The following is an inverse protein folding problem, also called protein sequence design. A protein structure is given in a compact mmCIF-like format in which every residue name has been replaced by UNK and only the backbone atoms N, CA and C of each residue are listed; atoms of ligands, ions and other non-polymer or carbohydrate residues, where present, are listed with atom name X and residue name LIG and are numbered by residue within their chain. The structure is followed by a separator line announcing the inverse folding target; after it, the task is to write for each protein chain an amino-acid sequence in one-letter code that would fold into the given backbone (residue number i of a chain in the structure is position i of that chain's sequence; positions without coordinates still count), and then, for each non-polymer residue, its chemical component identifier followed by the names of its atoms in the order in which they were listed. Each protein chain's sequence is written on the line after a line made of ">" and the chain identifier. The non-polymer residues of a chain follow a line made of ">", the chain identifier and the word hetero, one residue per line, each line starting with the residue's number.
data_IF_814983979380
#
_entry.id   IF_814983979380
#
_cell.length_a   1.000
_cell.length_b   1.000
_cell.length_c   1.000
_cell.angle_alpha   90.00
_cell.angle_beta   90.00
_cell.angle_gamma   90.00
#
_symmetry.space_group_name_H-M   'P 1'
#
loop_
_entity.id
_entity.type
_entity.pdbx_description
1 polymer ?
#
# COMPACT_ATOMS: atom_id res chain seq x y z
N UNK A 1 21.14 -22.44 -21.44
CA UNK A 1 20.56 -21.11 -21.56
C UNK A 1 18.64 -21.92 -21.72
N UNK A 2 18.20 -21.37 -23.12
CA UNK A 2 16.79 -21.38 -23.58
C UNK A 2 16.47 -22.55 -22.45
N UNK A 3 16.75 -23.87 -22.55
CA UNK A 3 16.20 -25.04 -21.82
C UNK A 3 15.99 -24.77 -19.93
N UNK A 4 17.16 -24.26 -19.66
CA UNK A 4 17.17 -23.63 -18.37
C UNK A 4 15.82 -22.63 -18.33
N UNK A 5 15.67 -21.80 -18.72
CA UNK A 5 14.68 -20.64 -18.83
C UNK A 5 13.29 -22.00 -18.65
N UNK A 6 13.01 -22.51 -20.01
CA UNK A 6 11.87 -23.20 -20.08
C UNK A 6 11.51 -24.35 -18.56
N UNK A 7 12.45 -24.74 -18.25
CA UNK A 7 12.54 -25.33 -17.02
C UNK A 7 11.59 -24.50 -15.72
N UNK A 8 12.61 -23.30 -15.75
CA UNK A 8 12.24 -22.36 -14.67
C UNK A 8 10.64 -21.76 -15.18
N UNK A 9 10.24 -21.50 -16.14
CA UNK A 9 8.84 -21.01 -16.66
C UNK A 9 7.75 -22.03 -15.83
N UNK A 10 7.95 -23.39 -16.56
CA UNK A 10 7.49 -24.33 -16.19
C UNK A 10 7.20 -24.94 -14.87
N UNK A 11 8.56 -24.39 -13.48
CA UNK A 11 7.97 -24.70 -12.45
C UNK A 11 7.78 -23.77 -11.73
N UNK A 12 7.95 -22.47 -12.66
CA UNK A 12 7.24 -21.30 -11.45
C UNK A 12 5.80 -21.37 -11.80
N UNK A 13 4.87 -21.64 -13.06
CA UNK A 13 3.71 -21.81 -13.58
C UNK A 13 2.99 -23.26 -12.49
N UNK A 14 3.83 -24.32 -12.27
CA UNK A 14 3.56 -25.34 -11.37
C UNK A 14 3.41 -25.18 -10.19
N UNK A 15 4.64 -24.60 -9.47
CA UNK A 15 4.26 -23.81 -8.45
C UNK A 15 2.81 -23.11 -8.06
N UNK A 16 3.02 -22.23 -9.08
CA UNK A 16 1.63 -20.92 -8.91
C UNK A 16 0.07 -21.88 -9.10
N UNK A 17 0.56 -22.80 -9.30
CA UNK A 17 -1.37 -24.04 -10.12
C UNK A 17 -1.14 -24.83 -8.39
N UNK A 18 0.01 -25.36 -8.43
CA UNK A 18 -0.13 -26.37 -6.76
C UNK A 18 -0.30 -25.35 -5.48
N UNK A 19 0.09 -23.85 -5.23
CA UNK A 19 -0.39 -23.12 -4.56
C UNK A 19 -2.06 -22.87 -4.43
N UNK A 20 -2.55 -22.31 -5.85
CA UNK A 20 -3.83 -22.03 -6.11
C UNK A 20 -4.94 -23.11 -5.54
N UNK A 21 -4.44 -24.62 -5.82
CA UNK A 21 -5.09 -25.79 -5.59
C UNK A 21 -4.92 -26.17 -4.05
N UNK A 22 -3.62 -25.80 -3.16
CA UNK A 22 -3.67 -25.69 -1.59
C UNK A 22 -4.52 -24.47 -1.12
N UNK A 23 -4.75 -23.60 -1.73
CA UNK A 23 -5.27 -22.62 -1.05
C UNK A 23 -6.85 -23.20 -1.31
N UNK A 24 -7.26 -24.09 -2.09
CA UNK A 24 -8.46 -24.43 -2.41
C UNK A 24 -8.70 -25.84 -1.18
N UNK A 25 -8.16 -26.46 -1.27
CA UNK A 25 -8.31 -27.39 -0.46
C UNK A 25 -7.98 -26.91 0.98
N UNK A 26 -7.60 -26.07 1.62
CA UNK A 26 -7.78 -24.65 2.91
C UNK A 26 -8.30 -24.04 2.98
N UNK A 27 -9.85 -23.69 2.90
CA UNK A 27 -10.34 -22.62 2.30
C UNK A 27 -10.61 -21.73 4.31
N UNK A 28 -10.48 -20.42 4.39
CA UNK A 28 -10.81 -20.04 5.26
C UNK A 28 -12.36 -19.92 5.65
N UNK A 29 -13.14 -20.33 4.63
CA UNK A 29 -14.81 -20.63 5.13
C UNK A 29 -14.89 -22.31 5.22
N UNK A 30 -15.10 -22.50 6.80
CA UNK A 30 -15.00 -24.38 6.50
C UNK A 30 -16.69 -24.95 6.58
N UNK A 31 -17.09 -25.31 5.53
CA UNK A 31 -18.67 -26.17 6.18
C UNK A 31 -18.36 -26.80 7.45
N UNK A 32 -19.37 -27.31 8.25
CA UNK A 32 -19.99 -27.61 9.31
C UNK A 32 -20.18 -29.44 9.09
N UNK A 33 -20.33 -29.72 8.11
CA UNK A 33 -20.33 -30.79 7.18
C UNK A 33 -19.56 -31.12 5.89
N UNK A 34 -18.68 -32.01 5.89
CA UNK A 34 -18.10 -32.17 4.32
C UNK A 34 -18.87 -32.08 3.18
N UNK A 35 -18.67 -30.73 2.10
CA UNK A 35 -19.31 -30.87 1.59
C UNK A 35 -18.24 -30.98 0.00
N UNK A 36 -19.27 -31.50 -1.00
CA UNK A 36 -18.06 -32.05 -2.32
C UNK A 36 -17.84 -30.21 -2.99
N UNK A 37 -16.46 -30.05 -3.33
CA UNK A 37 -15.85 -29.08 -4.04
C UNK A 37 -16.54 -28.07 -4.47
N UNK A 38 -17.53 -28.18 -5.36
CA UNK A 38 -18.49 -27.72 -5.71
C UNK A 38 -19.70 -26.56 -4.70
N UNK A 39 -20.30 -27.47 -3.92
CA UNK A 39 -21.02 -26.55 -2.96
C UNK A 39 -20.23 -25.92 -1.94
N UNK A 40 -18.69 -26.54 -1.50
CA UNK A 40 -17.77 -25.73 -0.96
C UNK A 40 -17.34 -24.25 -1.63
N UNK A 41 -17.16 -24.22 -2.94
CA UNK A 41 -17.18 -22.84 -3.41
C UNK A 41 -18.09 -22.30 -4.07
N UNK A 42 -19.32 -23.00 -3.73
CA UNK A 42 -21.02 -21.71 -3.45
C UNK A 42 -21.30 -21.24 -2.57
N UNK A 43 -20.55 -21.93 -1.64
CA UNK A 43 -20.84 -21.63 0.15
C UNK A 43 -20.26 -20.40 0.34
N UNK A 44 -18.50 -20.69 0.28
CA UNK A 44 -17.74 -19.46 -0.08
C UNK A 44 -18.05 -18.27 -0.49
N UNK A 45 -18.50 -18.57 -1.66
CA UNK A 45 -19.43 -17.38 -2.64
C UNK A 45 -20.35 -16.56 -1.85
N UNK A 46 -21.15 -17.55 -1.81
CA UNK A 46 -22.63 -17.07 -0.86
C UNK A 46 -22.27 -16.08 0.38
N UNK A 47 -21.19 -16.68 1.30
CA UNK A 47 -20.41 -15.84 2.49
C UNK A 47 -20.01 -15.26 2.23
N UNK A 48 -18.73 -14.89 1.25
CA UNK A 48 -18.10 -13.12 0.78
C UNK A 48 -19.46 -12.43 -0.03
N UNK A 49 -20.38 -13.08 -0.36
CA UNK A 49 -21.52 -12.21 -0.82
C UNK A 49 -21.98 -11.17 -0.01
N UNK A 50 -22.55 -12.16 0.80
CA UNK A 50 -23.69 -11.73 2.00
C UNK A 50 -22.77 -10.91 3.11
N UNK A 51 -21.73 -10.65 3.07
CA UNK A 51 -20.92 -9.92 3.76
C UNK A 51 -20.43 -8.61 3.04
N UNK A 52 -20.08 -8.49 2.09
CA UNK A 52 -19.67 -7.16 0.92
C UNK A 52 -21.06 -6.43 0.54
N UNK A 53 -22.02 -7.24 0.60
CA UNK A 53 -23.37 -6.26 0.42
C UNK A 53 -23.66 -5.91 1.81
N UNK A 54 -23.92 -6.62 2.69
CA UNK A 54 -24.21 -6.26 4.43
C UNK A 54 -23.07 -4.91 5.24
N UNK A 55 -21.69 -4.80 4.48
CA UNK A 55 -21.33 -3.67 4.61
C UNK A 55 -20.62 -2.69 3.88
N UNK A 56 -21.17 -1.61 4.02
CA UNK A 56 -21.08 -0.81 2.31
C UNK A 56 -19.30 -0.36 2.39
N UNK A 57 -19.09 -0.44 3.52
CA UNK A 57 -17.52 0.11 3.03
C UNK A 57 -16.57 -1.42 2.53
N UNK A 58 -17.03 -2.40 3.37
CA UNK A 58 -16.37 -3.96 2.48
C UNK A 58 -16.12 -3.50 0.50
N UNK A 59 -18.08 -3.39 0.56
CA UNK A 59 -18.11 -3.58 -1.02
C UNK A 59 -17.66 -2.24 -1.70
N UNK A 60 -16.83 -1.04 -1.21
CA UNK A 60 -16.04 0.08 -1.54
C UNK A 60 -14.73 -0.85 -1.83
N UNK A 61 -14.52 -1.29 -0.66
CA UNK A 61 -12.90 -1.35 -0.65
C UNK A 61 -13.26 -2.83 -1.76
N UNK A 62 -13.51 -3.74 -1.86
CA UNK A 62 -14.08 -4.98 -2.79
C UNK A 62 -13.87 -4.45 -4.28
N UNK A 63 -14.62 -3.35 -4.70
CA UNK A 63 -14.41 -2.50 -6.22
C UNK A 63 -13.18 -2.23 -6.39
N UNK A 64 -12.73 -1.55 -5.07
CA UNK A 64 -11.76 -1.04 -5.33
C UNK A 64 -10.10 -2.11 -5.84
N UNK A 65 -10.39 -2.68 -5.11
CA UNK A 65 -9.28 -4.40 -5.47
C UNK A 65 -9.94 -4.43 -6.71
N UNK A 66 -10.89 -4.59 -7.07
CA UNK A 66 -11.23 -5.49 -8.37
C UNK A 66 -10.83 -4.34 -9.40
N UNK A 67 -11.03 -2.99 -9.56
CA UNK A 67 -10.32 -2.08 -10.27
C UNK A 67 -8.79 -2.34 -10.46
N UNK A 68 -8.10 -2.01 -9.13
CA UNK A 68 -7.36 -2.86 -8.89
C UNK A 68 -6.36 -3.55 -9.86
N UNK A 69 -6.87 -5.02 -9.67
CA UNK A 69 -6.87 -6.03 -10.13
C UNK A 69 -6.48 -6.01 -11.63
N UNK A 70 -8.32 -5.47 -12.34
CA UNK A 70 -8.26 -5.30 -13.45
C UNK A 70 -6.90 -4.51 -14.79
N UNK A 71 -6.71 -2.87 -13.47
CA UNK A 71 -5.87 -2.21 -14.32
C UNK A 71 -4.65 -3.01 -14.55
N UNK A 72 -4.35 -3.84 -12.93
CA UNK A 72 -2.74 -4.70 -13.19
C UNK A 72 -2.75 -5.26 -14.23
N UNK A 73 -4.30 -6.45 -14.72
CA UNK A 73 -3.95 -7.32 -15.63
C UNK A 73 -3.66 -6.60 -16.94
N UNK A 74 -4.27 -5.11 -17.67
CA UNK A 74 -4.23 -4.60 -18.60
C UNK A 74 -2.96 -4.33 -18.89
N UNK A 75 -2.18 -3.43 -17.51
CA UNK A 75 -0.74 -2.84 -17.52
C UNK A 75 -0.24 -4.09 -18.41
N UNK A 76 -0.15 -5.21 -17.83
CA UNK A 76 0.61 -6.22 -18.22
C UNK A 76 0.10 -6.95 -19.52
N UNK A 77 -1.00 -6.85 -20.27
CA UNK A 77 -0.92 -7.18 -21.87
C UNK A 77 -1.00 -5.82 -22.48
N UNK A 78 -0.70 -4.99 -22.08
CA UNK A 78 -0.14 -4.07 -22.84
C UNK A 78 1.34 -3.80 -22.56
N UNK A 79 2.27 -4.05 -21.97
CA UNK A 79 3.63 -4.55 -21.92
C UNK A 79 3.40 -5.90 -23.03
N UNK A 80 3.19 -6.71 -22.76
CA UNK A 80 3.08 -8.00 -23.86
C UNK A 80 2.77 -7.18 -25.25
N UNK A 81 1.68 -6.71 -25.16
CA UNK A 81 2.17 -6.16 -26.64
C UNK A 81 3.18 -5.05 -27.09
N UNK A 82 3.77 -4.52 -26.65
CA UNK A 82 4.90 -3.88 -27.17
C UNK A 82 6.13 -4.31 -26.93
N UNK A 83 6.39 -5.19 -26.34
CA UNK A 83 7.20 -6.47 -26.45
C UNK A 83 7.21 -7.45 -27.65
N UNK A 84 6.04 -7.42 -27.58
CA UNK A 84 5.54 -8.30 -29.34
C UNK A 84 5.77 -7.68 -30.09
N UNK A 85 5.28 -6.48 -30.33
CA UNK A 85 5.14 -5.78 -31.25
C UNK A 85 6.13 -5.04 -32.12
N UNK A 86 6.93 -4.34 -30.81
CA UNK A 86 7.70 -3.43 -31.40
C UNK A 86 9.38 -3.91 -30.94
N UNK A 87 9.28 -4.62 -30.06
CA UNK A 87 10.74 -5.23 -29.28
C UNK A 87 11.02 -5.84 -30.98
N UNK A 88 10.72 -6.87 -31.57
CA UNK A 88 11.66 -7.24 -33.08
C UNK A 88 12.03 -6.22 -33.87
N UNK A 89 11.46 -5.24 -33.99
CA UNK A 89 11.64 -4.16 -35.11
C UNK A 89 12.70 -3.20 -34.31
N UNK A 90 13.67 -3.39 -33.45
CA UNK A 90 14.82 -2.17 -32.67
C UNK A 90 15.83 -1.86 -34.09
N UNK A 91 15.52 -0.90 -34.68
CA UNK A 91 16.91 0.43 -34.68
C UNK A 91 15.63 1.08 -33.52
N UNK A 92 16.07 1.36 -32.29
CA UNK A 92 15.58 1.53 -31.47
C UNK A 92 14.47 2.63 -31.16
N UNK A 93 13.12 2.11 -30.43
CA UNK A 93 12.76 3.20 -30.01
C UNK A 93 12.73 3.21 -28.46
N UNK A 94 13.61 3.63 -27.43
CA UNK A 94 13.77 3.24 -26.51
C UNK A 94 12.63 3.40 -25.18
N UNK A 95 11.55 4.66 -25.87
CA UNK A 95 10.59 4.86 -25.40
C UNK A 95 9.51 3.60 -25.33
N UNK A 96 9.66 2.89 -26.01
CA UNK A 96 8.53 1.48 -26.13
C UNK A 96 9.37 0.62 -24.79
N UNK A 97 10.70 -0.08 -24.90
CA UNK A 97 11.02 -0.54 -24.01
C UNK A 97 11.22 0.15 -22.55
N UNK A 98 11.12 1.34 -22.62
CA UNK A 98 10.94 1.76 -21.27
C UNK A 98 9.35 1.60 -20.62
N UNK A 99 8.55 2.33 -21.38
CA UNK A 99 7.24 2.14 -21.60
C UNK A 99 6.34 0.21 -21.10
N UNK A 100 6.87 -0.60 -22.02
CA UNK A 100 6.57 -1.73 -21.90
C UNK A 100 6.96 -2.19 -20.17
N UNK A 101 8.37 -1.71 -20.06
CA UNK A 101 8.87 -2.37 -18.43
C UNK A 101 8.17 -2.04 -17.41
N UNK A 102 7.87 -0.40 -17.08
CA UNK A 102 7.21 0.71 -17.09
C UNK A 102 5.83 -0.45 -16.53
N UNK A 103 5.02 -0.98 -17.33
CA UNK A 103 3.67 -1.27 -17.29
C UNK A 103 3.39 -2.84 -16.80
N UNK A 104 4.80 -3.46 -17.22
CA UNK A 104 4.79 -4.99 -16.51
C UNK A 104 5.22 -4.35 -14.89
N UNK A 105 6.09 -3.71 -14.46
CA UNK A 105 6.21 -3.14 -13.44
C UNK A 105 5.05 -3.17 -12.31
N UNK A 106 4.20 -1.83 -13.50
CA UNK A 106 3.15 -1.23 -12.88
C UNK A 106 1.71 -2.57 -12.11
N UNK A 107 1.86 -3.44 -13.39
CA UNK A 107 1.32 -4.48 -13.48
C UNK A 107 1.38 -5.71 -12.34
N UNK A 108 2.52 -6.11 -12.43
CA UNK A 108 2.85 -7.08 -11.46
C UNK A 108 2.52 -6.65 -9.65
N UNK A 109 2.74 -5.30 -9.26
CA UNK A 109 2.33 -4.44 -8.31
C UNK A 109 0.82 -4.45 -8.07
N UNK A 110 0.23 -3.85 -9.35
CA UNK A 110 -1.24 -4.05 -9.40
C UNK A 110 -2.15 -5.67 -8.66
N UNK A 111 -1.36 -6.31 -9.22
CA UNK A 111 -1.86 -7.69 -9.24
C UNK A 111 -1.62 -8.40 -7.48
N UNK A 112 -0.65 -7.92 -7.07
CA UNK A 112 -0.40 -7.94 -5.91
C UNK A 112 -1.64 -7.57 -4.53
N UNK A 113 -2.06 -6.31 -4.90
CA UNK A 113 -2.75 -5.73 -4.16
C UNK A 113 -3.57 -5.90 -3.45
N UNK A 114 -4.78 -6.70 -4.51
CA UNK A 114 -5.70 -7.76 -4.12
C UNK A 114 -5.53 -8.49 -3.05
N UNK A 115 -4.20 -9.70 -3.14
CA UNK A 115 -4.05 -10.72 -2.60
C UNK A 115 -3.55 -10.40 -1.27
N UNK A 116 -3.00 -9.02 -0.99
CA UNK A 116 -2.10 -8.27 0.28
C UNK A 116 -3.41 -7.78 1.15
N UNK A 117 -4.54 -7.26 0.48
CA UNK A 117 -5.61 -6.21 1.43
C UNK A 117 -6.76 -7.06 1.41
N UNK A 118 -7.43 -7.98 0.43
CA UNK A 118 -8.80 -8.50 0.54
C UNK A 118 -9.09 -9.50 1.86
N UNK A 119 -7.85 -10.86 1.80
CA UNK A 119 -8.06 -11.91 2.64
C UNK A 119 -8.02 -11.01 4.10
N UNK A 120 -7.35 -10.08 4.75
CA UNK A 120 -7.17 -9.83 5.85
C UNK A 120 -8.80 -9.33 6.12
N UNK A 121 -8.93 -8.43 5.40
CA UNK A 121 -10.56 -7.73 5.68
C UNK A 121 -11.84 -8.39 5.68
N UNK A 122 -11.47 -8.85 5.03
CA UNK A 122 -12.97 -10.07 4.73
C UNK A 122 -12.88 -11.19 6.13
N UNK A 123 -11.36 -11.27 6.86
CA UNK A 123 -11.74 -12.51 7.57
C UNK A 123 -11.95 -11.63 9.41
N UNK A 124 -11.26 -10.20 9.63
CA UNK A 124 -11.12 -9.43 10.26
C UNK A 124 -13.07 -9.24 10.89
N UNK A 125 -13.77 -8.99 9.50
CA UNK A 125 -15.34 -8.85 9.64
C UNK A 125 -16.19 -9.73 9.55
N UNK A 126 -15.28 -11.06 8.96
CA UNK A 126 -16.13 -12.08 9.26
C UNK A 126 -15.83 -12.91 11.34
N UNK A 127 -14.78 -12.63 11.86
CA UNK A 127 -14.30 -12.64 13.33
C UNK A 127 -15.46 -12.04 14.32
N UNK A 128 -15.82 -10.96 13.40
CA UNK A 128 -16.54 -9.71 14.61
C UNK A 128 -18.11 -10.10 14.30
N UNK A 129 -18.51 -10.79 13.32
CA UNK A 129 -20.07 -11.58 13.15
C UNK A 129 -20.02 -12.52 13.50
N UNK A 130 -18.91 -13.80 14.26
CA UNK A 130 -19.31 -15.38 14.78
C UNK A 130 -20.26 -15.16 15.70
N UNK A 131 -21.34 -14.47 15.65
CA UNK A 131 -22.33 -14.89 16.68
C UNK A 131 -23.71 -14.81 15.67
N UNK A 132 -23.81 -15.44 15.04
CA UNK A 132 -25.43 -15.54 14.59
C UNK A 132 -25.07 -17.31 14.67
N UNK A 133 -25.92 -18.14 15.47
CA UNK A 133 -25.73 -18.99 16.15
C UNK A 133 -26.64 -20.04 15.02
N UNK A 134 -26.97 -19.39 13.92
CA UNK A 134 -27.62 -20.42 12.33
C UNK A 134 -26.78 -20.28 11.16
N UNK A 135 -25.42 -20.50 11.50
CA UNK A 135 -24.63 -20.39 10.33
C UNK A 135 -24.06 -21.79 10.34
N UNK A 136 -24.25 -22.35 9.02
CA UNK A 136 -23.74 -23.89 8.69
C UNK A 136 -22.07 -24.01 8.50
N UNK A 137 -21.99 -23.14 8.51
CA UNK A 137 -20.02 -22.69 8.34
C UNK A 137 -19.35 -22.40 9.77
N UNK A 138 -18.15 -22.29 9.79
CA UNK A 138 -17.13 -22.09 10.74
C UNK A 138 -16.06 -21.68 10.33
N UNK A 139 -15.65 -20.62 10.67
CA UNK A 139 -14.20 -20.11 10.39
C UNK A 139 -13.55 -20.40 10.73
N UNK A 140 -12.11 -20.34 10.10
CA UNK A 140 -10.77 -21.20 10.10
C UNK A 140 -10.03 -20.43 11.36
N UNK A 141 -9.37 -21.08 11.94
CA UNK A 141 -8.39 -20.54 13.09
C UNK A 141 -7.79 -19.62 12.57
N UNK A 142 -7.20 -18.97 13.50
CA UNK A 142 -5.86 -17.80 13.14
C UNK A 142 -4.55 -18.50 12.52
N UNK A 143 -4.12 -19.93 12.64
CA UNK A 143 -2.73 -20.24 12.39
C UNK A 143 -3.24 -20.37 11.08
N UNK A 144 -4.35 -21.52 10.65
CA UNK A 144 -4.83 -21.94 9.51
C UNK A 144 -4.74 -20.29 8.59
N UNK A 145 -5.70 -19.62 8.76
CA UNK A 145 -5.53 -18.57 7.88
C UNK A 145 -4.55 -17.32 7.48
N UNK A 146 -3.65 -17.14 8.55
CA UNK A 146 -2.10 -17.06 7.99
C UNK A 146 -1.44 -17.78 7.33
N UNK A 147 -1.24 -19.02 7.00
CA UNK A 147 -1.02 -19.81 6.10
C UNK A 147 -1.82 -19.98 4.70
N UNK A 148 -3.04 -19.57 4.60
CA UNK A 148 -4.20 -19.52 4.24
C UNK A 148 -3.11 -18.10 3.01
N UNK A 149 -3.71 -17.32 3.62
CA UNK A 149 -3.01 -15.88 3.08
C UNK A 149 -1.32 -15.94 2.92
N UNK A 150 -0.69 -16.41 3.56
CA UNK A 150 1.08 -16.89 3.01
C UNK A 150 0.77 -17.61 1.62
N UNK A 151 -0.03 -18.47 1.41
CA UNK A 151 -0.04 -19.65 0.16
C UNK A 151 -0.62 -18.78 -0.99
N UNK A 152 -1.45 -17.61 -0.98
CA UNK A 152 -2.15 -16.56 -1.69
C UNK A 152 -0.83 -15.80 -1.78
N UNK A 153 -0.29 -14.83 -1.24
CA UNK A 153 0.42 -14.02 -1.76
C UNK A 153 1.60 -14.44 -2.19
N UNK A 154 2.11 -15.45 -2.09
CA UNK A 154 3.08 -16.65 -2.69
C UNK A 154 2.44 -17.34 -4.14
N UNK A 155 1.22 -17.55 -3.87
CA UNK A 155 0.59 -17.69 -5.60
C UNK A 155 0.65 -16.37 -6.50
N UNK A 156 0.52 -15.36 -5.72
CA UNK A 156 0.77 -14.07 -6.69
C UNK A 156 2.10 -13.75 -7.06
N UNK A 157 3.32 -14.04 -5.85
CA UNK A 157 4.37 -13.71 -6.27
C UNK A 157 4.69 -14.96 -7.05
N UNK A 158 4.90 -16.22 -7.42
CA UNK A 158 5.37 -17.13 -8.24
C UNK A 158 4.66 -16.86 -9.24
N UNK A 159 3.20 -16.19 -9.62
CA UNK A 159 3.22 -15.80 -10.96
C UNK A 159 3.94 -14.72 -11.50
N UNK A 160 3.90 -13.84 -11.07
CA UNK A 160 4.75 -12.28 -11.07
C UNK A 160 6.05 -12.89 -11.62
N UNK A 161 6.82 -13.56 -10.79
CA UNK A 161 8.43 -14.21 -11.34
C UNK A 161 8.18 -15.29 -12.45
N UNK A 162 6.90 -15.74 -12.46
CA UNK A 162 7.00 -16.16 -14.03
C UNK A 162 6.58 -14.98 -15.19
N UNK A 163 6.02 -14.60 -14.74
CA UNK A 163 5.91 -13.57 -15.40
C UNK A 163 6.81 -12.06 -16.43
N UNK A 164 7.85 -12.06 -14.72
CA UNK A 164 9.12 -11.21 -15.36
C UNK A 164 10.59 -12.42 -16.26
N UNK A 165 10.58 -13.31 -15.20
CA UNK A 165 11.18 -14.64 -15.86
C UNK A 165 11.20 -14.36 -17.66
N UNK A 166 10.01 -14.77 -17.72
CA UNK A 166 9.06 -15.32 -19.48
C UNK A 166 9.76 -13.96 -20.23
N UNK A 167 9.16 -12.66 -19.94
CA UNK A 167 8.88 -11.24 -20.40
C UNK A 167 10.91 -11.21 -20.59
N UNK A 168 11.49 -10.93 -19.22
CA UNK A 168 13.15 -10.76 -19.37
C UNK A 168 14.26 -11.86 -20.50
N UNK A 169 13.50 -12.89 -20.69
CA UNK A 169 14.05 -14.14 -20.97
C UNK A 169 13.59 -13.78 -22.62
N UNK A 170 12.36 -13.49 -22.78
CA UNK A 170 12.38 -13.07 -24.14
C UNK A 170 12.74 -12.27 -24.98
N UNK A 171 12.68 -10.99 -24.45
CA UNK A 171 13.36 -9.57 -24.49
C UNK A 171 14.94 -9.72 -24.55
N UNK A 172 15.89 -10.68 -23.88
CA UNK A 172 17.46 -11.04 -24.06
C UNK A 172 17.30 -11.62 -25.43
N UNK A 173 16.40 -12.90 -25.75
CA UNK A 173 16.61 -13.70 -26.97
C UNK A 173 16.43 -12.52 -28.08
N UNK A 174 15.66 -11.62 -28.18
CA UNK A 174 15.29 -10.41 -28.89
C UNK A 174 16.28 -9.08 -29.42
N UNK A 175 16.45 -8.60 -28.28
CA UNK A 175 17.36 -7.78 -28.39
C UNK A 175 19.02 -8.00 -29.13
N UNK A 176 19.61 -7.05 -29.94
CA UNK A 176 20.83 -7.05 -30.66
C UNK A 176 21.63 -6.42 -29.23
N UNK A 177 21.18 -6.00 -28.46
CA UNK A 177 22.16 -5.68 -27.30
C UNK A 177 21.27 -5.82 -25.75
N UNK A 178 21.35 -7.31 -25.20
CA UNK A 178 21.18 -7.59 -24.31
C UNK A 178 21.30 -6.57 -23.02
N UNK A 179 22.41 -6.18 -22.74
CA UNK A 179 23.02 -5.46 -21.47
C UNK A 179 22.35 -4.25 -21.67
N UNK A 180 21.83 -3.69 -22.41
CA UNK A 180 20.99 -2.26 -22.56
C UNK A 180 20.02 -2.57 -22.23
N UNK A 181 19.30 -3.60 -22.48
CA UNK A 181 18.10 -4.32 -21.77
C UNK A 181 17.87 -4.70 -20.08
N UNK A 182 18.92 -4.99 -19.65
CA UNK A 182 19.12 -5.42 -18.25
C UNK A 182 19.40 -3.96 -17.59
N UNK A 183 20.42 -3.17 -18.07
CA UNK A 183 20.08 -1.72 -17.59
C UNK A 183 18.74 -0.92 -17.67
N UNK A 184 18.21 -0.83 -18.77
CA UNK A 184 16.51 -0.31 -18.22
C UNK A 184 15.95 -1.42 -17.61
N UNK A 185 15.82 -2.30 -17.60
CA UNK A 185 15.04 -2.83 -16.78
C UNK A 185 15.73 -2.79 -14.98
N UNK A 186 16.53 -2.30 -14.59
CA UNK A 186 17.27 -2.04 -13.50
C UNK A 186 16.70 -0.66 -13.06
N UNK A 187 16.72 0.29 -14.24
CA UNK A 187 16.63 1.51 -13.86
C UNK A 187 14.87 1.74 -13.81
N UNK A 188 14.20 1.00 -15.00
CA UNK A 188 12.66 0.80 -14.50
C UNK A 188 12.48 0.20 -12.97
N UNK A 189 12.95 -0.60 -12.86
CA UNK A 189 12.90 -1.01 -11.16
C UNK A 189 12.44 -0.11 -10.22
N UNK A 190 13.94 0.56 -10.28
CA UNK A 190 14.58 1.95 -9.63
C UNK A 190 12.94 3.05 -10.11
N UNK A 191 12.70 3.18 -11.08
CA UNK A 191 11.64 4.19 -11.20
C UNK A 191 9.69 3.33 -10.97
N UNK A 192 10.16 1.92 -10.52
CA UNK A 192 9.30 1.61 -10.08
C UNK A 192 8.79 1.74 -8.30
N UNK A 193 10.05 1.89 -7.42
CA UNK A 193 10.08 1.71 -5.92
C UNK A 193 8.69 3.11 -5.78
N UNK A 194 8.52 4.54 -6.29
CA UNK A 194 7.47 5.41 -5.99
C UNK A 194 6.58 5.27 -6.62
N UNK A 195 6.40 3.84 -7.52
CA UNK A 195 5.08 3.25 -7.80
C UNK A 195 4.79 2.54 -7.08
N UNK A 196 5.44 1.77 -6.01
CA UNK A 196 5.51 1.16 -5.17
C UNK A 196 4.95 1.37 -3.74
N UNK A 197 5.26 2.61 -3.70
CA UNK A 197 5.50 3.06 -2.39
C UNK A 197 4.01 3.85 -2.69
N UNK A 198 3.83 4.39 -3.52
CA UNK A 198 2.88 5.29 -3.76
C UNK A 198 1.17 3.98 -3.64
N UNK A 199 1.22 2.84 -4.30
CA UNK A 199 0.72 1.81 -4.11
C UNK A 199 0.02 0.88 -2.42
N UNK A 200 1.64 0.93 -1.94
CA UNK A 200 1.34 0.93 -0.58
C UNK A 200 0.91 2.27 0.26
N UNK A 201 1.01 3.47 0.10
CA UNK A 201 0.35 3.82 0.78
C UNK A 201 -1.34 3.87 0.73
N UNK A 202 -1.28 3.78 -0.24
CA UNK A 202 -3.16 4.34 -0.96
C UNK A 202 -3.58 2.49 -0.26
N UNK A 203 -2.81 1.68 -0.28
CA UNK A 203 -3.64 0.61 -0.18
C UNK A 203 -3.16 0.85 2.05
N UNK A 204 -2.89 1.39 2.68
CA UNK A 204 -2.33 1.52 4.17
C UNK A 204 -3.88 2.82 4.31
N UNK A 205 -4.21 3.24 4.05
CA UNK A 205 -5.53 4.13 3.71
C UNK A 205 -6.72 3.46 4.65
N UNK A 206 -7.32 2.54 3.75
CA UNK A 206 -8.09 1.83 4.15
C UNK A 206 -7.99 1.43 5.58
N UNK A 207 -6.91 0.89 5.74
CA UNK A 207 -6.63 -0.15 7.07
C UNK A 207 -6.81 0.99 8.15
N UNK A 208 -6.13 2.01 8.19
CA UNK A 208 -6.14 2.99 9.25
C UNK A 208 -7.52 3.73 9.13
N UNK A 209 -8.25 3.58 8.35
CA UNK A 209 -9.65 4.00 8.28
C UNK A 209 -10.61 3.00 9.31
N UNK A 210 -10.25 1.46 9.14
CA UNK A 210 -10.60 0.69 10.05
C UNK A 210 -10.08 0.20 11.30
N UNK A 211 -9.00 0.26 11.61
CA UNK A 211 -8.21 0.02 12.77
C UNK A 211 -8.03 1.74 13.66
N UNK A 212 -9.24 2.51 13.04
CA UNK A 212 -9.39 3.45 13.98
C UNK A 212 -9.38 3.39 15.25
N UNK A 213 -8.25 3.89 16.34
CA UNK A 213 -8.72 3.41 17.74
C UNK A 213 -9.12 4.95 18.08
N UNK A 214 -9.63 5.92 17.91
CA UNK A 214 -10.72 6.80 18.41
C UNK A 214 -11.82 6.27 17.49
N UNK A 215 -13.04 6.20 18.40
CA UNK A 215 -14.29 6.03 17.44
C UNK A 215 -15.36 6.76 17.82
N UNK A 216 -15.74 7.70 16.92
CA UNK A 216 -16.70 8.70 17.16
C UNK A 216 -18.04 8.22 17.62
N UNK A 217 -18.32 8.92 18.93
CA UNK A 217 -19.75 8.74 19.86
C UNK A 217 -21.02 9.99 19.64
N UNK A 218 -21.38 10.04 18.59
CA UNK A 218 -21.93 11.33 18.01
C UNK A 218 -21.24 12.83 17.70
N UNK A 219 -19.46 12.57 17.32
CA UNK A 219 -19.28 13.44 17.19
C UNK A 219 -18.28 13.87 15.70
N UNK A 220 -18.88 14.83 14.82
CA UNK A 220 -18.24 14.91 13.12
C UNK A 220 -16.89 14.10 13.53
N UNK A 221 -17.14 13.22 12.19
CA UNK A 221 -15.74 12.28 11.99
C UNK A 221 -14.22 13.28 11.78
N UNK A 222 -14.14 14.59 11.74
CA UNK A 222 -12.93 15.41 11.39
C UNK A 222 -12.57 16.47 13.04
N UNK A 223 -13.36 16.00 13.57
CA UNK A 223 -13.33 16.98 15.25
C UNK A 223 -13.14 16.08 16.43
N UNK A 224 -12.80 14.74 16.09
CA UNK A 224 -12.63 13.78 16.95
C UNK A 224 -11.26 13.63 17.61
N UNK A 225 -10.32 13.98 16.87
CA UNK A 225 -8.75 14.54 17.59
C UNK A 225 -8.90 15.65 18.23
N UNK A 226 -10.03 16.86 17.74
CA UNK A 226 -9.48 18.10 18.53
C UNK A 226 -10.57 17.73 19.88
N UNK A 227 -11.24 16.73 19.68
CA UNK A 227 -12.23 17.12 20.99
C UNK A 227 -11.72 16.14 22.14
N UNK A 228 -10.56 15.02 21.52
CA UNK A 228 -9.66 13.98 21.98
C UNK A 228 -8.41 15.34 23.22
N UNK A 229 -8.14 15.88 21.90
CA UNK A 229 -6.82 16.75 23.09
C UNK A 229 -7.88 17.85 23.77
N UNK A 230 -8.68 18.53 23.26
CA UNK A 230 -9.54 18.79 24.76
C UNK A 230 -10.44 18.67 25.81
N UNK A 231 -10.43 17.24 25.25
CA UNK A 231 -10.70 16.22 26.99
C UNK A 231 -8.94 16.57 27.67
N UNK A 232 -8.05 15.87 27.07
CA UNK A 232 -6.73 15.78 27.52
C UNK A 232 -6.43 17.07 28.16
N UNK A 233 -6.34 18.35 27.73
CA UNK A 233 -5.95 19.47 27.95
C UNK A 233 -6.98 19.97 29.48
N UNK A 234 -8.21 19.59 29.91
CA UNK A 234 -8.87 19.83 30.61
C UNK A 234 -9.15 18.48 32.01
N UNK A 235 -8.94 17.35 31.05
CA UNK A 235 -8.84 16.98 32.97
C UNK A 235 -8.04 16.01 33.11
N UNK A 236 -6.04 16.14 32.26
CA UNK A 236 -4.54 15.74 32.51
C UNK A 236 -3.97 17.38 32.62
N UNK A 237 -4.12 18.16 33.76
CA UNK A 237 -2.88 18.94 33.32
C UNK A 237 -1.58 18.98 32.91
N UNK A 238 -0.84 18.08 33.40
CA UNK A 238 -0.07 17.72 33.40
C UNK A 238 0.61 17.33 32.16
N UNK A 239 -0.27 16.62 31.25
CA UNK A 239 0.05 16.36 29.73
C UNK A 239 0.20 17.59 28.75
N UNK A 240 -0.26 18.94 29.39
CA UNK A 240 -0.69 20.18 28.79
C UNK A 240 0.50 20.77 28.21
N UNK A 241 2.04 20.60 28.72
CA UNK A 241 3.37 21.09 28.64
C UNK A 241 3.72 19.94 27.08
N UNK A 242 3.54 18.74 27.36
CA UNK A 242 3.90 17.69 26.11
C UNK A 242 3.38 18.22 24.75
N UNK A 243 1.85 18.49 25.60
CA UNK A 243 0.80 18.19 24.44
C UNK A 243 0.98 19.74 23.24
N UNK A 244 1.58 20.42 23.84
CA UNK A 244 2.14 21.69 23.26
C UNK A 244 3.32 21.36 22.49
N UNK A 245 4.29 21.12 22.98
CA UNK A 245 5.63 20.92 22.38
C UNK A 245 5.41 19.90 21.32
N UNK A 246 4.65 19.30 21.15
CA UNK A 246 4.16 18.21 20.00
C UNK A 246 3.77 19.30 19.01
N UNK A 247 2.45 19.90 19.50
CA UNK A 247 2.28 20.56 18.34
C UNK A 247 3.23 21.80 17.67
N UNK A 248 3.76 22.31 18.74
CA UNK A 248 4.57 23.23 17.60
C UNK A 248 5.69 22.66 16.98
N UNK A 249 6.47 21.49 17.72
CA UNK A 249 7.24 21.07 16.99
C UNK A 249 6.68 20.33 15.33
N UNK A 250 5.35 19.98 15.31
CA UNK A 250 4.46 20.06 14.09
C UNK A 250 4.40 20.82 13.29
N UNK A 251 3.85 22.19 14.07
CA UNK A 251 3.26 23.04 13.04
C UNK A 251 5.10 23.69 12.28
N UNK A 252 6.08 23.40 13.20
CA UNK A 252 7.54 23.71 11.93
C UNK A 252 7.70 23.39 11.94
N UNK A 253 7.47 21.86 11.42
CA UNK A 253 7.92 20.42 10.60
C UNK A 253 6.56 21.19 9.34
N UNK A 254 5.64 21.55 9.37
CA UNK A 254 4.46 21.56 8.47
C UNK A 254 5.23 22.77 7.92
N UNK A 255 5.57 24.09 8.56
CA UNK A 255 5.83 25.07 8.05
C UNK A 255 7.46 25.06 6.80
N UNK A 256 8.15 24.21 7.59
CA UNK A 256 9.52 23.74 6.99
C UNK A 256 9.47 23.35 5.37
N UNK A 257 8.10 22.38 5.41
CA UNK A 257 7.85 21.78 4.62
C UNK A 257 7.11 22.65 3.25
N UNK A 258 6.35 23.42 3.66
CA UNK A 258 5.33 24.35 3.08
C UNK A 258 6.58 25.88 2.66
N UNK A 259 7.45 25.92 3.10
CA UNK A 259 8.67 26.76 2.57
C UNK A 259 9.31 25.86 1.57
N UNK A 260 9.47 24.71 1.96
CA UNK A 260 10.64 23.98 0.96
C UNK A 260 9.76 23.70 -0.57
N UNK A 261 8.67 23.43 -0.72
CA UNK A 261 7.47 23.68 -2.12
C UNK A 261 7.67 25.58 -2.45
N UNK A 262 7.72 26.74 -1.37
CA UNK A 262 7.28 27.70 -2.17
C UNK A 262 8.67 28.22 -2.67
N UNK A 263 9.97 27.93 -2.24
CA UNK A 263 11.19 28.22 -2.78
C UNK A 263 11.43 27.75 -4.29
N UNK A 264 11.34 26.49 -4.70
CA UNK A 264 11.50 25.96 -6.40
C UNK A 264 9.98 26.71 -6.85
N UNK A 265 8.66 26.88 -6.04
CA UNK A 265 7.54 27.99 -6.72
C UNK A 265 7.79 28.77 -6.22
N UNK A 266 8.51 29.77 -6.31
CA UNK A 266 8.51 31.39 -6.26
C UNK A 266 9.45 31.65 -7.45
N UNK A 267 10.29 30.60 -7.99
CA UNK A 267 11.04 30.15 -9.19
C UNK A 267 10.46 30.33 -10.30
N UNK A 268 9.44 29.68 -10.15
CA UNK A 268 8.75 28.98 -11.44
C UNK A 268 7.65 30.34 -11.44
N UNK A 269 7.70 31.19 -11.17
CA UNK A 269 7.04 32.37 -11.09
C UNK A 269 7.70 33.80 -11.23
N UNK A 270 9.06 33.77 -11.22
CA UNK A 270 10.22 34.87 -10.72
C UNK A 270 10.40 35.27 -12.74
N UNK A 271 10.88 36.58 -12.90
CA UNK A 271 11.06 36.38 -14.38
C UNK A 271 12.51 35.91 -14.49
N UNK A 272 12.58 35.58 -16.04
CA UNK A 272 13.45 34.71 -16.47
C UNK A 272 14.79 35.09 -16.40
N UNK A 273 14.93 36.65 -16.03
CA UNK A 273 16.31 36.84 -15.53
C UNK A 273 16.38 36.86 -14.10
N UNK A 274 15.38 36.24 -13.06
CA UNK A 274 15.90 36.16 -11.58
C UNK A 274 15.46 34.26 -11.23
N UNK A 275 15.64 33.64 -11.93
CA UNK A 275 15.05 32.75 -11.60
C UNK A 275 16.86 31.74 -11.34
N UNK A 276 17.05 31.19 -10.08
CA UNK A 276 17.97 30.62 -9.14
C UNK A 276 17.53 29.17 -8.89
N UNK A 277 18.06 28.57 -10.21
CA UNK A 277 18.21 26.99 -10.25
C UNK A 277 18.69 26.15 -8.83
N UNK A 278 19.45 27.01 -8.27
CA UNK A 278 19.85 26.69 -7.63
C UNK A 278 19.51 26.26 -6.00
N UNK A 279 18.39 26.95 -5.77
CA UNK A 279 17.17 26.82 -4.64
C UNK A 279 16.83 26.06 -4.57
N UNK A 280 16.64 24.84 -5.42
CA UNK A 280 16.41 23.35 -5.40
C UNK A 280 17.19 22.59 -4.06
N UNK A 281 18.44 22.77 -4.09
CA UNK A 281 19.28 22.16 -2.82
C UNK A 281 18.75 22.85 -1.65
N UNK A 282 18.83 23.89 -1.00
CA UNK A 282 18.70 24.04 0.04
C UNK A 282 16.67 24.12 0.25
N UNK A 283 16.03 24.15 -0.47
CA UNK A 283 14.76 23.66 -0.75
C UNK A 283 14.32 21.91 -0.31
N UNK A 284 15.08 21.09 -0.97
CA UNK A 284 15.25 19.69 -0.67
C UNK A 284 16.28 19.43 0.97
N UNK A 285 16.75 20.08 1.62
CA UNK A 285 17.47 20.25 2.83
C UNK A 285 15.65 20.25 4.18
N UNK A 286 15.48 21.45 3.68
CA UNK A 286 14.47 22.14 4.18
C UNK A 286 13.98 20.92 4.32
N UNK A 287 13.00 20.37 2.80
CA UNK A 287 12.11 19.48 2.85
C UNK A 287 12.03 18.08 3.65
N UNK A 288 14.06 17.44 4.23
CA UNK A 288 14.52 16.46 4.31
C UNK A 288 14.58 16.54 6.05
N UNK A 289 14.59 17.74 6.40
CA UNK A 289 14.26 18.26 8.13
C UNK A 289 13.13 17.71 8.88
N UNK A 290 12.01 18.69 7.69
CA UNK A 290 10.50 18.35 8.33
C UNK A 290 10.25 17.01 8.09
N UNK A 291 10.49 16.83 6.95
CA UNK A 291 10.09 15.22 6.72
C UNK A 291 10.36 14.42 8.48
N UNK A 292 11.75 14.29 8.89
CA UNK A 292 11.81 14.07 9.42
C UNK A 292 11.75 14.38 11.32
N UNK A 293 11.35 15.48 11.62
CA UNK A 293 10.51 16.60 12.70
C UNK A 293 8.81 16.03 12.71
N UNK A 294 8.37 15.53 11.36
CA UNK A 294 6.99 15.15 11.65
C UNK A 294 7.17 13.63 12.10
N UNK A 295 8.27 12.74 11.24
CA UNK A 295 8.28 11.27 11.62
C UNK A 295 8.67 11.36 12.87
N UNK A 296 9.54 11.76 13.48
CA UNK A 296 10.01 11.56 15.05
C UNK A 296 8.91 12.02 16.40
N UNK A 297 8.35 13.30 16.04
CA UNK A 297 7.19 13.55 16.47
C UNK A 297 6.62 12.91 16.52
N UNK A 298 5.61 12.49 14.79
CA UNK A 298 4.64 11.53 15.35
C UNK A 298 4.64 9.99 15.84
N UNK A 299 5.76 9.87 15.80
CA UNK A 299 6.17 8.37 16.08
C UNK A 299 6.11 7.99 17.92
N UNK A 300 7.11 8.69 17.87
CA UNK A 300 7.29 9.33 19.27
C UNK A 300 5.69 9.97 20.09
N UNK A 301 5.08 10.45 20.15
CA UNK A 301 3.55 11.12 20.60
C UNK A 301 2.72 9.95 20.27
N UNK A 302 2.65 9.66 19.25
CA UNK A 302 1.39 8.29 19.46
C UNK A 302 1.21 6.99 20.16
N UNK A 303 1.99 6.55 20.81
CA UNK A 303 1.96 5.28 21.84
C UNK A 303 1.93 6.18 23.25
N UNK A 304 2.46 7.71 23.77
CA UNK A 304 1.68 8.13 24.96
C UNK A 304 0.38 8.59 24.83
N UNK A 305 0.38 9.12 23.76
CA UNK A 305 -1.07 9.89 23.63
C UNK A 305 -2.37 8.73 24.27
N UNK A 306 -2.05 7.72 23.12
CA UNK A 306 -3.53 6.90 23.58
C UNK A 306 -2.92 5.99 24.85
N UNK A 307 -1.60 6.35 25.60
CA UNK A 307 -1.57 6.03 26.91
C UNK A 307 -2.49 7.03 27.95
N UNK A 308 -2.55 8.42 28.15
CA UNK A 308 -3.23 9.08 28.29
C UNK A 308 -4.55 9.25 27.86
N UNK A 309 -5.08 9.37 26.42
CA UNK A 309 -6.50 8.87 26.06
C UNK A 309 -6.85 7.83 27.39
N UNK A 310 -6.38 6.57 27.53
CA UNK A 310 -6.77 5.47 28.86
C UNK A 310 -7.15 6.09 29.78
N UNK A 311 -6.67 6.68 30.80
CA UNK A 311 -6.49 7.80 31.61
C UNK A 311 -7.95 8.74 31.83
N UNK A 312 -8.57 9.19 30.63
CA UNK A 312 -9.81 9.77 30.85
C UNK A 312 -10.77 9.03 31.36
N UNK A 313 -11.95 10.27 31.96
CA UNK A 313 -12.95 9.60 32.58
C UNK A 313 -14.15 9.88 30.99
N UNK A 314 -14.48 8.62 30.88
CA UNK A 314 -15.26 8.34 29.51
C UNK A 314 -16.81 8.73 29.26
N UNK A 315 -17.53 9.16 30.66
CA UNK A 315 -18.84 9.12 30.85
C UNK A 315 -19.23 10.54 30.19
N UNK A 316 -18.41 11.61 29.87
CA UNK A 316 -19.02 12.53 29.03
C UNK A 316 -18.61 13.01 27.92
N UNK A 317 -18.14 11.94 27.23
CA UNK A 317 -16.98 11.83 26.45
C UNK A 317 -17.74 11.77 24.63
N UNK A 318 -17.62 12.21 23.66
CA UNK A 318 -18.32 12.19 22.73
C UNK A 318 -17.73 11.33 21.96
N UNK A 319 -16.45 10.42 21.87
CA UNK A 319 -15.85 9.80 21.76
C UNK A 319 -15.25 8.54 22.41
N UNK A 320 -15.09 7.08 21.83
CA UNK A 320 -14.55 6.39 22.66
C UNK A 320 -13.18 5.69 22.17
N UNK A 321 -12.82 5.22 23.22
CA UNK A 321 -10.67 4.83 23.11
C UNK A 321 -10.83 3.26 22.81
N UNK A 322 -10.67 3.25 21.96
CA UNK A 322 -10.61 1.40 20.87
C UNK A 322 -9.49 0.70 22.08
N UNK A 323 -9.58 -0.57 22.14
CA UNK A 323 -8.99 -1.66 23.18
C UNK A 323 -7.07 -1.52 22.67
N UNK A 324 -6.28 -2.24 23.26
CA UNK A 324 -4.74 -2.32 23.13
C UNK A 324 -4.56 -3.00 21.51
N UNK A 325 -5.35 -4.06 21.50
CA UNK A 325 -5.47 -4.94 19.99
C UNK A 325 -6.00 -4.05 19.03
N UNK A 326 -6.38 -2.66 19.16
CA UNK A 326 -6.80 -1.93 17.84
C UNK A 326 -6.28 -1.14 17.80
N UNK A 327 -5.36 -0.41 18.69
CA UNK A 327 -4.20 0.39 18.38
C UNK A 327 -3.28 -0.02 18.19
N UNK A 328 -2.55 -1.36 18.44
CA UNK A 328 -1.82 -1.88 17.87
C UNK A 328 -1.46 -2.25 16.55
N UNK A 329 -2.69 -2.76 15.84
CA UNK A 329 -2.88 -2.96 14.77
C UNK A 329 -2.92 -1.44 13.83
N UNK A 330 -3.61 -0.14 14.29
CA UNK A 330 -3.35 1.12 13.43
C UNK A 330 -2.16 1.25 13.82
N UNK A 331 -1.36 1.09 14.62
CA UNK A 331 0.01 1.88 14.62
C UNK A 331 0.93 0.88 13.64
N UNK A 332 0.83 -0.59 13.74
CA UNK A 332 1.71 -1.39 12.53
C UNK A 332 1.36 -0.44 11.09
N UNK A 333 0.29 -0.36 10.83
CA UNK A 333 -0.16 -0.17 9.45
C UNK A 333 0.20 1.51 9.05
N UNK A 334 0.17 2.59 10.38
CA UNK A 334 0.80 3.54 10.51
C UNK A 334 1.94 4.21 9.95
N UNK A 335 2.66 2.87 10.29
CA UNK A 335 3.93 2.82 10.39
C UNK A 335 4.41 2.69 8.85
N UNK A 336 3.89 1.46 8.11
CA UNK A 336 3.69 1.20 6.68
C UNK A 336 3.51 2.70 5.69
N UNK A 337 2.49 3.10 6.44
CA UNK A 337 2.05 4.26 5.90
C UNK A 337 3.06 5.53 5.40
N UNK A 338 3.62 5.98 7.08
CA UNK A 338 4.49 6.90 6.84
C UNK A 338 5.96 6.37 6.23
N UNK A 339 6.61 5.07 6.27
CA UNK A 339 7.12 4.82 5.18
C UNK A 339 6.92 5.02 4.02
N UNK A 340 6.46 4.12 2.96
CA UNK A 340 5.71 4.82 1.89
C UNK A 340 5.49 6.34 1.55
N UNK A 341 5.27 6.92 2.36
CA UNK A 341 4.99 8.35 1.92
C UNK A 341 6.52 9.00 2.34
N UNK A 342 7.59 8.47 3.01
CA UNK A 342 8.83 9.25 3.12
C UNK A 342 9.38 8.74 1.69
N UNK A 343 9.35 7.28 1.33
CA UNK A 343 9.93 7.39 0.07
C UNK A 343 9.55 8.00 -1.11
N UNK A 344 8.11 8.00 -0.86
CA UNK A 344 7.37 8.98 -1.97
C UNK A 344 8.02 10.23 -2.17
N UNK A 345 8.15 10.86 -0.65
CA UNK A 345 8.62 12.21 -0.42
C UNK A 345 10.05 12.34 -0.94
N UNK A 346 10.81 11.46 -0.67
CA UNK A 346 12.49 11.54 -0.94
C UNK A 346 12.60 11.32 -2.71
N UNK A 347 12.23 10.76 -3.25
CA UNK A 347 11.85 10.62 -5.24
C UNK A 347 11.07 11.22 -5.19
N UNK A 348 10.53 12.25 -4.76
CA UNK A 348 9.63 13.33 -5.48
C UNK A 348 10.95 14.74 -5.38
N UNK A 349 11.57 14.83 -4.53
CA UNK A 349 12.77 15.86 -4.48
C UNK A 349 14.11 15.41 -5.15
N UNK A 350 14.19 14.11 -5.56
CA UNK A 350 15.35 13.54 -6.02
C UNK A 350 15.05 13.54 -7.44
N UNK A 351 13.53 13.41 -7.88
CA UNK A 351 13.47 13.68 -9.50
C UNK A 351 13.65 15.15 -9.52
N UNK A 352 13.06 16.11 -8.51
CA UNK A 352 13.17 17.73 -8.51
C UNK A 352 14.68 18.34 -8.99
N UNK A 353 15.17 17.40 -8.27
CA UNK A 353 16.89 18.04 -8.17
C UNK A 353 17.72 17.37 -9.53
N UNK A 354 17.29 15.83 -9.74
CA UNK A 354 17.94 15.66 -10.91
C UNK A 354 17.32 16.16 -12.31
N UNK A 355 16.43 16.62 -12.46
CA UNK A 355 15.73 17.24 -13.69
C UNK A 355 16.24 18.16 -13.38
N UNK A 356 16.63 19.22 -12.50
CA UNK A 356 17.12 20.52 -12.54
C UNK A 356 18.57 20.22 -13.21
N UNK A 357 19.61 19.12 -12.36
CA UNK A 357 20.76 19.24 -12.99
C UNK A 357 21.17 18.84 -14.39
N UNK A 358 20.09 17.95 -14.85
CA UNK A 358 20.20 17.50 -16.01
C UNK A 358 19.82 19.00 -17.10
N UNK A 359 18.50 19.30 -16.77
CA UNK A 359 17.94 20.22 -18.20
C UNK A 359 17.88 21.67 -17.51
N UNK A 360 18.31 21.93 -16.59
CA UNK A 360 18.06 23.26 -15.67
C UNK A 360 19.59 24.02 -15.79
#
# INVERSE_FOLDING_TARGET
>A
MLVIIWILLVLLLGLTGWLVYRGLQHPVIQPTKPLPLREQLTLQHQVRQSITNKVPRLKGLYYGLLVCGCLGVISLLVSCYLIMTKLPLLIFPIRSVVASMATLVIGVILLLVPALVWPSQAYDELIGRKTDPNQNWQLADTPTFERYRRTQIWSVLALDCFLLVGMISWAYRVSTVPAVTIEYLIMVVVIAIPVVALVALLAQLPYLYQNRFLISNGARFGTVHYQANRALLNQQPDVKAHLIIVQICRIIGYALGLYALWLPYSNILAPSFAVDTSVVYPAAAFALVALLIVLITGGAWLPRFYDYLQLLDTKALRFKVAGSDQFRRYRFHLYYFKIAFSILWLVFWGLIIGYIYYFG
#
